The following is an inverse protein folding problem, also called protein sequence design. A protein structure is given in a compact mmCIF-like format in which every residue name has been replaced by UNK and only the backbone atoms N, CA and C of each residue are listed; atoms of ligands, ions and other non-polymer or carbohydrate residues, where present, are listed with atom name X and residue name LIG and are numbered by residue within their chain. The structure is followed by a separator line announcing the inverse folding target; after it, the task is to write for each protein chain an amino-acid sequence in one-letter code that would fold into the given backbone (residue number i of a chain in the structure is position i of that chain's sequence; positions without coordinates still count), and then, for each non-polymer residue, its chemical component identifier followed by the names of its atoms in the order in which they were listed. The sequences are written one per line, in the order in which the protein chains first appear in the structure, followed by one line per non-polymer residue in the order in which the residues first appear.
data_IF_254490231370
#
_entry.id   IF_254490231370
#
_cell.length_a   1.000
_cell.length_b   1.000
_cell.length_c   1.000
_cell.angle_alpha   90.00
_cell.angle_beta   90.00
_cell.angle_gamma   90.00
#
_symmetry.space_group_name_H-M   'P 1'
#
loop_
_entity.id
_entity.type
_entity.pdbx_description
1 polymer ?
#
# COMPACT_ATOMS: atom_id res chain seq x y z
N UNK A 1 -24.54 -38.67 7.22
CA UNK A 1 -23.13 -38.72 7.13
C UNK A 1 -22.84 -37.60 6.33
N UNK A 2 -21.79 -36.53 6.18
CA UNK A 2 -21.40 -35.48 5.13
C UNK A 2 -20.70 -35.84 4.59
N UNK A 3 -20.58 -35.81 3.72
CA UNK A 3 -19.18 -35.60 2.70
C UNK A 3 -18.29 -34.93 2.66
N UNK A 4 -16.97 -34.43 2.88
CA UNK A 4 -16.03 -33.50 2.07
C UNK A 4 -15.34 -33.82 1.38
N UNK A 5 -15.40 -32.71 0.75
CA UNK A 5 -14.01 -32.69 -0.35
C UNK A 5 -12.84 -32.96 -0.33
N UNK A 6 -11.94 -33.81 -0.77
CA UNK A 6 -10.71 -34.10 -0.16
C UNK A 6 -9.97 -33.13 -1.37
N UNK A 7 -10.63 -31.98 -2.42
CA UNK A 7 -9.97 -31.27 -2.84
C UNK A 7 -10.08 -29.55 -1.97
N UNK A 8 -11.14 -29.39 -1.53
CA UNK A 8 -11.18 -28.00 -0.69
C UNK A 8 -12.00 -28.37 0.91
N UNK A 9 -12.44 -29.01 1.19
CA UNK A 9 -12.81 -29.38 2.41
C UNK A 9 -14.25 -28.74 2.82
N UNK A 10 -14.86 -28.58 1.53
CA UNK A 10 -15.98 -28.40 1.78
C UNK A 10 -16.89 -29.45 2.37
N UNK A 11 -17.95 -29.20 3.15
CA UNK A 11 -18.57 -30.13 3.24
C UNK A 11 -19.84 -30.30 2.39
N UNK A 12 -20.21 -31.15 1.92
CA UNK A 12 -21.21 -31.57 1.43
C UNK A 12 -22.32 -32.59 1.71
N UNK A 13 -23.26 -32.59 1.05
CA UNK A 13 -24.15 -33.66 1.37
C UNK A 13 -23.92 -34.79 0.95
N UNK A 14 -24.29 -36.05 1.20
CA UNK A 14 -23.62 -37.17 1.14
C UNK A 14 -24.06 -38.08 -0.29
N UNK A 15 -24.75 -37.12 -1.02
CA UNK A 15 -25.51 -37.51 -2.57
C UNK A 15 -24.42 -36.77 -3.25
N UNK A 16 -23.84 -36.05 -3.11
CA UNK A 16 -22.89 -34.90 -3.99
C UNK A 16 -21.86 -35.83 -4.76
N UNK A 17 -21.97 -35.75 -6.49
CA UNK A 17 -21.28 -36.49 -6.49
C UNK A 17 -20.34 -35.52 -7.47
N UNK A 18 -20.52 -34.09 -6.90
CA UNK A 18 -19.47 -33.06 -7.30
C UNK A 18 -19.58 -32.21 -5.99
N UNK A 19 -18.24 -30.94 -5.52
CA UNK A 19 -18.30 -30.23 -4.73
C UNK A 19 -18.70 -29.50 -4.84
N UNK A 20 -19.49 -28.45 -4.14
CA UNK A 20 -20.71 -27.56 -4.77
C UNK A 20 -19.88 -26.11 -4.67
N UNK A 21 -18.77 -26.11 -4.15
CA UNK A 21 -17.29 -25.27 -3.90
C UNK A 21 -16.58 -25.18 -4.60
N UNK A 22 -16.24 -25.99 -5.07
CA UNK A 22 -14.64 -25.86 -6.18
C UNK A 22 -15.17 -27.17 -7.36
N UNK A 23 -16.04 -27.78 -7.24
CA UNK A 23 -16.68 -28.63 -8.70
C UNK A 23 -15.86 -30.24 -8.78
N UNK A 24 -14.68 -30.62 -7.68
CA UNK A 24 -14.08 -31.75 -7.79
C UNK A 24 -14.92 -33.04 -7.56
N UNK A 25 -14.72 -34.00 -8.26
CA UNK A 25 -16.14 -35.12 -7.98
C UNK A 25 -15.82 -35.76 -6.76
N UNK A 26 -16.96 -35.46 -6.03
CA UNK A 26 -16.43 -36.95 -4.63
C UNK A 26 -16.69 -38.31 -4.91
N UNK A 27 -15.23 -38.93 -4.97
CA UNK A 27 -15.66 -40.30 -5.51
C UNK A 27 -16.62 -40.79 -4.82
N UNK A 28 -17.19 -41.86 -5.61
CA UNK A 28 -17.56 -43.18 -5.53
C UNK A 28 -16.75 -44.40 -5.77
N UNK A 29 -16.07 -45.05 -5.17
CA UNK A 29 -15.65 -46.42 -5.64
C UNK A 29 -16.39 -47.32 -5.76
N UNK A 30 -16.51 -48.41 -7.03
CA UNK A 30 -18.10 -48.89 -7.37
C UNK A 30 -17.54 -50.14 -6.48
N UNK A 31 -18.97 -50.50 -6.99
CA UNK A 31 -19.49 -51.85 -6.14
C UNK A 31 -20.64 -52.11 -7.49
N UNK A 32 -20.29 -52.79 -8.07
CA UNK A 32 -21.10 -53.64 -9.14
C UNK A 32 -22.40 -54.42 -8.70
N UNK A 33 -23.48 -54.63 -9.27
CA UNK A 33 -24.30 -55.58 -9.64
C UNK A 33 -25.27 -55.58 -8.37
N UNK A 34 -26.52 -54.91 -8.37
CA UNK A 34 -27.74 -55.68 -8.76
C UNK A 34 -29.16 -54.98 -9.34
N UNK A 35 -29.61 -54.96 -10.38
CA UNK A 35 -31.21 -54.54 -10.85
C UNK A 35 -31.78 -56.00 -10.25
N UNK A 36 -33.25 -55.28 -9.71
CA UNK A 36 -33.96 -54.86 -10.84
C UNK A 36 -35.15 -53.80 -10.41
N UNK A 37 -36.20 -53.23 -10.68
CA UNK A 37 -37.55 -53.29 -10.70
C UNK A 37 -37.75 -51.46 -10.89
N UNK A 38 -38.28 -50.95 -11.58
CA UNK A 38 -39.48 -49.94 -11.98
C UNK A 38 -40.91 -50.24 -11.23
N UNK A 39 -41.86 -49.08 -11.26
CA UNK A 39 -42.11 -47.93 -12.48
C UNK A 39 -42.57 -46.95 -11.55
N UNK A 40 -43.14 -45.96 -11.72
CA UNK A 40 -44.33 -44.79 -11.41
C UNK A 40 -44.03 -43.99 -10.37
N UNK A 41 -44.29 -42.50 -10.39
CA UNK A 41 -45.57 -41.81 -10.72
C UNK A 41 -45.14 -40.11 -10.92
N UNK A 42 -45.39 -39.50 -12.47
CA UNK A 42 -45.87 -37.95 -13.16
C UNK A 42 -46.17 -37.35 -11.71
N UNK A 43 -46.74 -36.08 -12.60
CA UNK A 43 -46.19 -34.70 -12.40
C UNK A 43 -46.94 -33.60 -11.28
N UNK A 44 -46.41 -32.79 -11.57
CA UNK A 44 -47.56 -31.19 -11.99
C UNK A 44 -46.93 -29.89 -12.11
N UNK A 45 -47.42 -29.29 -12.89
CA UNK A 45 -46.80 -28.11 -13.43
C UNK A 45 -47.79 -26.94 -12.57
N UNK A 46 -47.21 -25.25 -13.52
CA UNK A 46 -47.87 -24.28 -12.73
C UNK A 46 -47.38 -23.49 -12.05
N UNK A 47 -47.08 -21.74 -11.74
CA UNK A 47 -47.25 -21.40 -12.84
C UNK A 47 -46.43 -19.77 -12.45
N UNK A 48 -46.39 -19.31 -13.78
CA UNK A 48 -46.01 -18.01 -14.05
C UNK A 48 -46.70 -16.93 -13.41
N UNK A 49 -46.17 -16.15 -12.62
CA UNK A 49 -46.78 -14.53 -12.90
C UNK A 49 -45.50 -13.51 -13.34
N UNK A 50 -45.80 -12.73 -14.07
CA UNK A 50 -45.59 -11.39 -14.40
C UNK A 50 -46.11 -10.46 -13.61
N UNK A 51 -44.63 -9.31 -12.64
CA UNK A 51 -44.26 -8.38 -13.74
C UNK A 51 -44.72 -6.76 -12.86
N UNK A 52 -43.80 -5.78 -13.03
CA UNK A 52 -44.03 -4.78 -12.44
C UNK A 52 -42.88 -4.26 -12.50
N UNK A 53 -42.30 -3.63 -13.74
CA UNK A 53 -42.71 -2.37 -14.37
C UNK A 53 -41.77 -1.27 -13.65
N UNK A 54 -40.62 -0.59 -14.03
CA UNK A 54 -39.72 0.70 -13.56
C UNK A 54 -39.94 1.49 -14.73
N UNK A 55 -40.35 2.79 -14.72
CA UNK A 55 -40.36 3.77 -15.49
C UNK A 55 -38.88 4.38 -15.40
N UNK A 56 -38.77 4.72 -17.01
CA UNK A 56 -37.50 5.65 -17.36
C UNK A 56 -38.24 7.26 -17.16
N UNK A 57 -37.74 7.64 -16.31
CA UNK A 57 -37.35 9.56 -16.79
C UNK A 57 -35.86 10.20 -16.63
N UNK A 58 -35.45 10.52 -17.41
CA UNK A 58 -33.95 11.41 -17.81
C UNK A 58 -34.58 12.56 -17.12
N UNK A 59 -32.98 13.04 -16.51
CA UNK A 59 -32.87 14.27 -16.46
C UNK A 59 -31.47 15.04 -16.99
N UNK A 60 -30.96 15.72 -17.94
CA UNK A 60 -30.30 16.70 -18.19
C UNK A 60 -28.96 16.97 -17.32
N UNK A 61 -28.35 17.13 -18.18
CA UNK A 61 -26.81 17.46 -17.32
C UNK A 61 -26.16 18.76 -18.24
N UNK A 62 -26.23 20.08 -17.60
CA UNK A 62 -25.48 20.84 -17.74
C UNK A 62 -25.75 22.44 -18.00
N UNK A 63 -25.52 23.79 -18.00
CA UNK A 63 -23.78 23.87 -17.31
C UNK A 63 -23.87 25.07 -16.24
N UNK A 64 -22.69 25.04 -15.73
CA UNK A 64 -21.73 26.00 -14.73
C UNK A 64 -22.44 27.56 -15.93
N UNK A 65 -23.05 29.05 -14.64
CA UNK A 65 -22.07 29.99 -14.96
C UNK A 65 -21.95 30.47 -13.96
N UNK A 66 -20.55 31.14 -14.14
CA UNK A 66 -19.75 32.19 -13.16
C UNK A 66 -20.23 33.57 -14.02
N UNK A 67 -20.62 34.84 -13.10
CA UNK A 67 -20.39 35.80 -12.98
C UNK A 67 -21.69 37.03 -12.22
N UNK A 68 -20.65 37.28 -11.12
CA UNK A 68 -20.96 38.93 -11.39
C UNK A 68 -20.19 39.59 -10.11
N UNK A 69 -19.73 40.77 -10.62
CA UNK A 69 -18.40 41.26 -9.94
C UNK A 69 -18.66 42.58 -9.68
N UNK A 70 -18.24 42.61 -8.16
CA UNK A 70 -17.76 43.97 -7.55
C UNK A 70 -16.21 44.24 -7.29
N UNK A 71 -15.90 45.44 -7.74
CA UNK A 71 -15.00 46.11 -7.91
C UNK A 71 -14.39 46.67 -6.43
N UNK A 72 -13.05 46.41 -6.53
CA UNK A 72 -12.19 47.77 -5.58
C UNK A 72 -10.81 47.62 -5.99
N UNK A 73 -10.70 48.37 -6.61
CA UNK A 73 -9.09 49.50 -7.17
C UNK A 73 -8.23 49.84 -5.87
N UNK A 74 -7.76 48.92 -5.69
CA UNK A 74 -6.11 49.36 -4.93
C UNK A 74 -4.63 49.63 -5.61
N UNK A 75 -3.79 50.79 -5.27
CA UNK A 75 -2.97 51.25 -6.00
C UNK A 75 -1.00 50.55 -5.99
N UNK A 76 -0.53 49.74 -6.68
CA UNK A 76 0.64 49.88 -6.66
C UNK A 76 1.45 50.68 -5.59
N UNK A 77 3.03 50.21 -4.75
CA UNK A 77 4.04 50.42 -5.46
C UNK A 77 4.92 49.66 -5.63
N UNK A 78 5.52 49.68 -6.58
CA UNK A 78 6.59 49.14 -7.25
C UNK A 78 7.94 49.38 -5.75
N UNK A 79 8.86 48.28 -5.10
CA UNK A 79 10.03 48.62 -4.52
C UNK A 79 10.68 47.08 -5.10
N UNK A 80 10.29 45.90 -5.33
CA UNK A 80 10.90 44.51 -5.11
C UNK A 80 11.82 44.03 -6.19
N UNK A 81 11.78 44.87 -7.39
CA UNK A 81 12.53 44.91 -9.03
C UNK A 81 14.22 45.21 -8.54
N UNK A 82 14.55 46.11 -7.75
CA UNK A 82 15.73 46.61 -8.00
C UNK A 82 17.07 45.93 -7.64
N UNK A 83 16.60 45.46 -6.42
CA UNK A 83 17.50 44.34 -5.51
C UNK A 83 18.32 43.16 -6.51
N UNK A 84 17.22 42.56 -7.22
CA UNK A 84 17.46 41.20 -8.02
C UNK A 84 18.53 41.08 -9.04
N UNK A 85 18.58 42.70 -9.76
CA UNK A 85 19.21 43.29 -11.06
C UNK A 85 20.51 43.87 -10.40
N UNK A 86 20.71 44.22 -9.00
CA UNK A 86 22.05 44.60 -8.59
C UNK A 86 22.43 43.41 -8.75
N UNK A 87 22.35 42.36 -7.83
CA UNK A 87 22.67 41.17 -7.13
C UNK A 87 23.38 40.16 -8.27
N UNK A 88 22.55 40.31 -9.60
CA UNK A 88 22.78 39.24 -10.50
C UNK A 88 23.79 40.22 -11.62
N UNK A 89 23.90 41.40 -11.66
CA UNK A 89 24.95 41.82 -12.32
C UNK A 89 26.56 41.58 -11.61
N UNK A 90 26.42 42.19 -10.27
CA UNK A 90 27.47 41.81 -9.48
C UNK A 90 27.86 40.24 -9.41
N UNK A 91 26.88 39.25 -9.46
CA UNK A 91 27.46 37.97 -9.81
C UNK A 91 28.03 37.60 -10.66
N UNK A 92 27.48 37.97 -12.05
CA UNK A 92 28.10 38.05 -13.47
C UNK A 92 29.79 38.55 -13.26
N UNK A 93 30.12 39.98 -12.94
CA UNK A 93 30.93 40.90 -12.90
C UNK A 93 31.87 40.33 -11.96
N UNK A 94 31.97 39.26 -10.57
CA UNK A 94 33.25 38.63 -9.89
C UNK A 94 33.05 37.17 -10.21
N UNK A 95 32.19 36.78 -11.01
CA UNK A 95 32.21 35.17 -11.30
C UNK A 95 32.38 34.73 -12.79
N UNK A 96 31.71 35.38 -13.57
CA UNK A 96 32.19 34.82 -15.17
C UNK A 96 33.02 35.75 -16.20
N UNK A 97 33.88 37.15 -15.81
CA UNK A 97 34.61 37.79 -16.77
C UNK A 97 36.09 37.42 -15.66
N UNK A 98 36.45 36.51 -14.72
CA UNK A 98 37.54 36.24 -14.41
C UNK A 98 38.00 34.62 -14.95
N UNK A 99 36.63 34.28 -15.59
CA UNK A 99 36.77 32.82 -16.51
C UNK A 99 36.85 33.09 -17.81
N UNK A 100 36.35 34.31 -18.28
CA UNK A 100 37.00 34.68 -19.59
C UNK A 100 38.15 35.62 -19.94
N UNK A 101 39.28 35.51 -18.53
CA UNK A 101 40.51 36.33 -19.40
C UNK A 101 41.55 35.35 -19.11
N UNK A 102 40.98 34.43 -19.19
CA UNK A 102 42.55 33.32 -19.01
C UNK A 102 42.32 32.37 -20.26
N UNK A 103 42.43 32.62 -21.87
CA UNK A 103 43.00 31.96 -22.76
C UNK A 103 43.22 32.64 -23.95
N UNK A 104 44.49 33.22 -24.10
CA UNK A 104 45.51 33.56 -24.78
C UNK A 104 45.95 32.46 -25.46
N UNK A 105 45.34 32.06 -26.44
CA UNK A 105 46.66 31.56 -27.53
C UNK A 105 47.07 29.58 -27.26
N UNK A 106 45.85 28.84 -27.82
CA UNK A 106 46.98 27.92 -28.21
C UNK A 106 46.09 27.37 -29.89
N UNK A 107 47.30 26.74 -30.99
CA UNK A 107 46.48 26.93 -32.11
C UNK A 107 45.42 25.53 -32.08
N UNK A 108 44.98 25.45 -33.06
CA UNK A 108 44.30 24.92 -33.95
C UNK A 108 44.82 23.48 -34.18
N UNK A 109 44.47 22.40 -33.52
CA UNK A 109 44.95 20.91 -33.79
C UNK A 109 43.85 20.42 -33.80
N UNK A 110 42.81 19.65 -34.98
CA UNK A 110 42.36 19.01 -35.06
C UNK A 110 41.84 17.41 -33.82
N UNK A 111 40.99 17.77 -33.54
CA UNK A 111 40.65 16.28 -32.40
C UNK A 111 40.10 15.59 -33.12
N UNK A 112 41.15 14.83 -33.36
CA UNK A 112 40.92 13.11 -33.56
C UNK A 112 39.94 12.68 -32.74
N UNK A 113 39.02 12.57 -33.30
CA UNK A 113 37.79 11.43 -32.63
C UNK A 113 38.73 10.61 -32.09
N UNK A 114 39.29 10.24 -30.53
CA UNK A 114 39.21 9.54 -29.62
C UNK A 114 37.90 8.67 -29.77
N UNK A 115 38.38 7.68 -31.05
CA UNK A 115 37.80 6.44 -30.39
C UNK A 115 37.83 5.79 -29.15
N UNK A 116 36.64 6.46 -28.03
CA UNK A 116 36.52 5.58 -26.62
C UNK A 116 36.01 4.10 -27.58
N UNK A 117 36.21 3.65 -27.57
CA UNK A 117 35.84 1.56 -27.69
C UNK A 117 34.78 1.77 -26.56
N UNK A 118 34.02 2.00 -26.91
CA UNK A 118 32.84 1.49 -26.51
C UNK A 118 33.05 0.29 -25.90
N UNK A 119 32.90 -0.14 -24.77
CA UNK A 119 33.87 -1.36 -24.09
C UNK A 119 31.86 -2.31 -24.48
N UNK A 120 31.61 -3.26 -24.60
CA UNK A 120 30.91 -3.79 -24.24
C UNK A 120 30.55 -4.28 -22.65
N UNK A 121 29.40 -4.09 -22.04
CA UNK A 121 29.37 -4.59 -20.73
C UNK A 121 28.13 -5.38 -20.42
N UNK A 122 28.31 -6.54 -19.93
CA UNK A 122 27.33 -7.50 -19.41
C UNK A 122 26.82 -6.68 -17.96
N UNK A 123 25.35 -6.42 -17.90
CA UNK A 123 24.33 -6.05 -16.91
C UNK A 123 23.06 -7.00 -16.95
N UNK A 124 23.05 -6.80 -15.04
CA UNK A 124 21.67 -7.83 -14.57
C UNK A 124 20.39 -6.50 -14.52
N UNK A 125 19.04 -7.54 -14.94
CA UNK A 125 18.41 -6.05 -14.92
C UNK A 125 17.58 -6.51 -13.20
N UNK A 126 17.40 -5.32 -12.91
CA UNK A 126 17.42 -5.23 -11.03
C UNK A 126 15.58 -5.20 -11.02
N UNK A 127 14.84 -4.81 -12.27
CA UNK A 127 13.42 -5.06 -12.01
C UNK A 127 13.11 -5.72 -13.18
N UNK A 128 11.65 -6.04 -13.41
CA UNK A 128 11.40 -5.83 -14.92
C UNK A 128 11.55 -5.08 -16.26
N UNK A 129 12.52 -4.93 -17.00
CA UNK A 129 12.90 -3.38 -17.77
C UNK A 129 12.02 -3.80 -18.95
N UNK A 130 12.17 -2.55 -19.55
CA UNK A 130 11.29 -2.43 -20.92
C UNK A 130 12.58 -2.31 -21.75
N UNK A 131 12.60 -3.26 -22.98
CA UNK A 131 13.64 -3.43 -23.99
C UNK A 131 12.76 -2.27 -25.07
N UNK A 132 12.79 -1.00 -25.93
CA UNK A 132 12.85 0.06 -26.66
C UNK A 132 13.41 -0.11 -27.57
N UNK A 133 12.69 0.40 -28.83
CA UNK A 133 13.63 1.06 -30.46
C UNK A 133 14.20 2.13 -29.97
N UNK A 134 14.16 2.83 -29.16
CA UNK A 134 15.20 4.16 -29.12
C UNK A 134 15.44 4.17 -27.79
N UNK A 135 16.69 5.17 -27.21
CA UNK A 135 17.17 5.48 -26.14
C UNK A 135 16.32 6.53 -25.71
N UNK A 136 15.27 6.44 -25.63
CA UNK A 136 14.09 7.34 -24.56
C UNK A 136 12.81 6.69 -24.36
N UNK A 137 12.20 7.62 -23.18
CA UNK A 137 10.49 7.43 -22.80
C UNK A 137 9.59 7.85 -23.71
N UNK A 138 10.13 9.02 -24.21
CA UNK A 138 9.02 9.57 -24.83
C UNK A 138 9.07 9.38 -26.03
N UNK A 139 8.02 8.57 -27.01
CA UNK A 139 7.65 8.38 -28.15
C UNK A 139 8.65 7.30 -28.84
N UNK A 140 9.32 6.50 -28.03
CA UNK A 140 9.84 5.14 -28.04
C UNK A 140 8.64 3.96 -28.08
N UNK A 141 8.83 3.20 -28.96
CA UNK A 141 7.90 1.96 -28.91
C UNK A 141 8.62 0.73 -27.76
N UNK A 142 7.70 0.20 -27.07
CA UNK A 142 8.34 -1.17 -26.06
C UNK A 142 8.11 -2.35 -27.24
N UNK A 143 9.47 -2.61 -27.21
CA UNK A 143 9.86 -4.12 -28.24
C UNK A 143 9.52 -5.70 -27.43
N UNK A 144 9.67 -5.02 -25.96
CA UNK A 144 10.01 -5.89 -25.30
C UNK A 144 10.24 -6.08 -23.22
N UNK A 145 10.19 -7.03 -22.84
CA UNK A 145 10.28 -7.15 -21.63
C UNK A 145 11.28 -7.87 -20.98
N UNK A 146 11.93 -7.51 -19.97
CA UNK A 146 13.55 -8.26 -19.70
C UNK A 146 13.35 -8.42 -18.19
N UNK A 147 13.16 -9.92 -17.63
CA UNK A 147 12.68 -10.11 -16.70
C UNK A 147 13.75 -10.15 -15.59
N UNK A 148 13.28 -9.44 -14.40
CA UNK A 148 14.60 -9.15 -13.27
C UNK A 148 15.63 -10.56 -13.24
N UNK A 149 16.81 -10.52 -13.10
CA UNK A 149 17.73 -11.09 -12.85
C UNK A 149 18.30 -11.67 -14.00
N UNK A 150 17.75 -11.10 -15.12
CA UNK A 150 18.32 -11.51 -16.99
C UNK A 150 19.50 -11.01 -16.81
N UNK A 151 20.54 -11.43 -17.47
CA UNK A 151 21.84 -10.60 -17.88
C UNK A 151 21.59 -10.37 -19.27
N UNK A 152 22.28 -8.60 -19.70
CA UNK A 152 22.47 -8.44 -21.10
C UNK A 152 23.79 -7.96 -21.76
N UNK A 153 23.97 -7.86 -22.80
CA UNK A 153 25.15 -7.93 -23.13
C UNK A 153 24.92 -6.39 -23.78
N UNK A 154 25.84 -5.25 -23.79
CA UNK A 154 25.49 -4.04 -25.09
C UNK A 154 26.27 -2.84 -24.43
N UNK A 155 26.43 -2.03 -25.00
CA UNK A 155 27.15 -0.52 -25.06
C UNK A 155 26.50 0.42 -24.20
N UNK A 156 26.84 1.08 -23.13
CA UNK A 156 26.14 2.28 -23.34
C UNK A 156 26.28 3.60 -23.64
N UNK A 157 25.04 4.17 -24.16
CA UNK A 157 25.11 5.50 -24.45
C UNK A 157 23.80 5.99 -24.23
N UNK A 158 24.34 7.88 -24.15
CA UNK A 158 23.49 9.05 -23.78
C UNK A 158 22.22 8.69 -24.65
N UNK A 159 21.16 8.84 -23.80
CA UNK A 159 20.01 9.11 -24.63
C UNK A 159 19.77 10.13 -24.96
N UNK A 160 18.15 10.36 -26.26
CA UNK A 160 18.58 11.17 -27.07
C UNK A 160 17.67 12.46 -25.94
N UNK A 161 17.62 12.24 -24.91
CA UNK A 161 17.50 13.68 -23.68
C UNK A 161 19.11 14.30 -23.16
N UNK A 162 20.20 13.43 -23.61
CA UNK A 162 21.36 14.17 -23.25
C UNK A 162 21.62 13.73 -22.28
N UNK A 163 21.06 13.22 -20.89
CA UNK A 163 21.24 12.85 -19.51
C UNK A 163 20.83 11.71 -18.98
N UNK A 164 20.41 10.47 -20.11
CA UNK A 164 20.11 9.73 -18.94
C UNK A 164 21.10 8.49 -19.96
N UNK A 165 21.12 7.30 -18.79
CA UNK A 165 21.99 6.82 -19.72
C UNK A 165 21.24 5.01 -20.33
N UNK A 166 21.54 4.74 -21.72
CA UNK A 166 21.00 3.88 -22.06
C UNK A 166 21.87 2.95 -22.66
N UNK A 167 21.88 1.41 -21.91
CA UNK A 167 22.43 -0.17 -22.84
C UNK A 167 21.31 -0.06 -24.13
N UNK A 168 22.55 0.07 -25.42
CA UNK A 168 22.03 -0.43 -26.64
C UNK A 168 22.76 -1.99 -26.36
N UNK A 169 21.71 -2.69 -26.76
CA UNK A 169 22.02 -4.19 -26.65
C UNK A 169 22.85 -4.76 -28.02
N UNK A 170 23.67 -5.95 -27.98
CA UNK A 170 24.41 -6.10 -28.46
C UNK A 170 23.98 -6.83 -29.81
N UNK A 171 22.80 -7.52 -29.73
CA UNK A 171 22.46 -9.11 -30.64
C UNK A 171 21.07 -7.20 -31.14
N UNK A 172 21.11 -6.05 -31.16
CA UNK A 172 20.65 -5.15 -32.12
C UNK A 172 19.06 -4.76 -31.74
N UNK A 173 18.82 -5.80 -30.26
CA UNK A 173 16.76 -5.81 -30.50
C UNK A 173 16.50 -4.98 -29.66
N UNK A 174 17.13 -3.91 -29.58
CA UNK A 174 16.80 -2.07 -28.96
C UNK A 174 17.80 -1.67 -27.81
N UNK A 175 17.30 -0.48 -26.71
CA UNK A 175 17.86 -0.12 -25.97
C UNK A 175 16.99 -0.14 -24.39
N UNK A 176 17.90 -0.07 -23.62
CA UNK A 176 17.11 -0.81 -21.95
C UNK A 176 18.00 0.80 -21.44
N UNK A 177 17.08 1.09 -20.52
CA UNK A 177 17.26 2.33 -19.66
C UNK A 177 18.26 1.69 -18.99
N UNK A 178 19.60 2.44 -18.42
CA UNK A 178 20.80 1.42 -17.48
C UNK A 178 20.18 1.63 -15.85
N UNK A 179 18.98 2.49 -15.64
CA UNK A 179 18.70 3.11 -13.95
C UNK A 179 18.25 1.66 -13.82
N UNK A 180 17.63 0.91 -14.47
CA UNK A 180 17.12 -1.15 -14.32
C UNK A 180 18.17 -1.67 -14.09
N UNK A 181 19.03 -1.48 -14.89
CA UNK A 181 20.10 -2.62 -14.67
C UNK A 181 21.46 -2.10 -14.06
N UNK A 182 22.25 -3.36 -13.67
CA UNK A 182 23.18 -3.56 -12.46
C UNK A 182 24.32 -4.16 -13.24
N UNK A 183 25.20 -3.61 -12.63
CA UNK A 183 26.62 -4.58 -12.84
C UNK A 183 26.85 -6.05 -11.97
N UNK A 184 25.87 -6.15 -10.93
CA UNK A 184 25.44 -7.29 -9.67
C UNK A 184 24.16 -7.76 -9.90
N UNK A 185 24.51 -9.20 -9.45
CA UNK A 185 23.06 -10.16 -10.01
C UNK A 185 22.22 -9.34 -8.79
N UNK A 186 21.11 -9.09 -9.13
CA UNK A 186 20.29 -9.02 -7.81
C UNK A 186 20.08 -10.24 -7.31
N UNK A 187 20.23 -10.14 -5.73
CA UNK A 187 19.45 -11.17 -4.67
C UNK A 187 18.55 -12.10 -5.05
N UNK A 188 18.29 -13.17 -4.77
CA UNK A 188 17.12 -13.88 -4.75
C UNK A 188 15.83 -13.73 -4.05
N UNK A 189 14.23 -13.33 -4.07
CA UNK A 189 13.52 -12.36 -3.49
C UNK A 189 12.83 -14.07 -2.70
N UNK A 190 13.40 -14.04 -1.79
CA UNK A 190 12.63 -15.19 -0.84
C UNK A 190 10.93 -15.20 -0.11
N UNK A 191 10.71 -14.17 -0.28
CA UNK A 191 9.38 -13.74 -0.15
C UNK A 191 9.24 -12.19 -0.93
N UNK A 192 8.31 -12.34 -2.19
CA UNK A 192 7.57 -11.55 -2.47
C UNK A 192 6.41 -10.53 -1.56
N UNK A 193 6.69 -9.16 -2.33
CA UNK A 193 5.81 -8.06 -0.52
C UNK A 193 5.04 -7.24 -2.19
N UNK A 194 4.88 -7.44 -3.91
CA UNK A 194 4.35 -7.12 -4.68
C UNK A 194 4.25 -5.91 -4.35
N UNK A 195 5.08 -5.28 -4.38
CA UNK A 195 5.18 -3.44 -4.18
C UNK A 195 4.47 -2.96 -3.12
N UNK A 196 4.59 -3.63 -1.98
CA UNK A 196 3.98 -2.75 -0.94
C UNK A 196 4.25 -1.47 -0.44
N UNK A 197 3.42 -0.74 -0.22
CA UNK A 197 3.98 0.77 0.30
C UNK A 197 3.69 0.57 1.63
N UNK A 198 4.95 1.00 2.21
CA UNK A 198 5.36 1.13 3.89
C UNK A 198 5.53 2.74 3.84
N UNK A 199 5.67 2.98 5.07
CA UNK A 199 5.81 4.18 5.47
C UNK A 199 6.89 4.04 6.80
N UNK A 200 8.65 4.51 6.24
CA UNK A 200 9.33 4.12 7.28
C UNK A 200 8.98 4.62 8.88
N UNK A 201 9.37 3.69 9.71
CA UNK A 201 9.14 3.56 10.94
C UNK A 201 10.13 4.35 11.46
N UNK A 202 10.85 4.20 11.36
CA UNK A 202 12.83 4.91 12.06
C UNK A 202 13.20 5.71 10.53
N UNK A 203 14.39 6.26 11.26
CA UNK A 203 15.61 6.34 9.66
C UNK A 203 16.39 4.90 9.47
N UNK A 204 16.32 4.85 8.19
CA UNK A 204 16.86 3.61 7.91
C UNK A 204 17.85 3.83 6.37
N UNK A 205 18.92 3.07 6.53
CA UNK A 205 20.08 3.23 5.27
C UNK A 205 19.78 2.22 4.22
N UNK A 206 19.34 2.81 2.93
CA UNK A 206 19.50 1.96 1.52
C UNK A 206 20.66 1.96 1.17
N UNK A 207 21.13 0.52 0.81
CA UNK A 207 22.55 0.25 0.15
C UNK A 207 22.30 0.16 -0.92
N UNK A 208 23.41 0.27 -2.20
CA UNK A 208 23.61 -0.10 -3.09
C UNK A 208 23.57 -1.90 -3.40
N UNK A 209 24.18 -2.29 -2.77
CA UNK A 209 24.28 -3.75 -2.39
C UNK A 209 23.43 -4.52 -1.70
N UNK A 210 22.95 -6.02 -1.07
CA UNK A 210 22.51 -6.28 -0.29
C UNK A 210 23.60 -6.96 0.63
N UNK A 211 23.97 -5.54 0.90
CA UNK A 211 25.58 -5.80 2.17
C UNK A 211 25.75 -4.29 2.51
N UNK A 212 25.95 -4.63 4.49
CA UNK A 212 26.09 -3.08 4.91
C UNK A 212 27.23 -2.37 4.79
N UNK A 213 28.18 -3.26 4.11
CA UNK A 213 29.85 -2.68 3.48
C UNK A 213 29.58 -1.63 2.31
N UNK A 214 28.77 -2.28 1.94
CA UNK A 214 28.55 -1.90 0.14
C UNK A 214 28.43 -0.13 0.13
N UNK A 215 28.22 0.58 -1.02
CA UNK A 215 28.07 2.21 -0.60
C UNK A 215 27.01 2.29 -0.37
N UNK A 216 26.66 3.18 0.50
CA UNK A 216 25.40 3.62 0.99
C UNK A 216 24.25 4.57 -0.44
N UNK A 217 23.09 4.85 -0.69
CA UNK A 217 22.69 5.05 -1.57
C UNK A 217 22.00 6.34 -1.14
N UNK A 218 21.41 5.94 -0.10
CA UNK A 218 20.31 6.88 1.02
C UNK A 218 19.94 6.56 1.66
N UNK A 219 20.11 7.90 2.89
CA UNK A 219 19.51 7.61 4.35
C UNK A 219 18.06 8.45 4.04
N UNK A 220 16.67 7.48 4.76
CA UNK A 220 15.62 8.05 4.72
C UNK A 220 15.30 8.20 6.19
N UNK A 221 14.39 9.06 6.44
CA UNK A 221 13.71 9.16 7.88
C UNK A 221 12.43 8.66 8.26
N UNK A 222 12.22 8.85 9.39
CA UNK A 222 10.96 7.91 9.56
C UNK A 222 9.67 9.05 8.89
N UNK A 223 8.87 7.88 8.54
CA UNK A 223 7.25 8.88 7.72
C UNK A 223 7.68 8.83 6.03
N UNK A 224 8.83 8.49 5.70
CA UNK A 224 9.36 8.18 4.14
C UNK A 224 8.31 7.24 3.71
N UNK A 225 7.91 7.18 2.31
CA UNK A 225 6.96 6.00 1.86
C UNK A 225 8.01 5.78 0.84
N UNK A 226 8.26 4.27 1.19
CA UNK A 226 8.79 3.21 0.19
C UNK A 226 8.33 2.14 0.10
N UNK A 227 8.45 1.79 -1.41
CA UNK A 227 7.72 0.67 -1.98
C UNK A 227 8.82 -0.81 -2.03
N UNK A 228 8.37 -1.48 -1.20
CA UNK A 228 9.20 -2.76 -0.81
C UNK A 228 8.70 -3.70 -2.11
N UNK A 229 9.45 -4.30 -2.68
CA UNK A 229 9.61 -5.31 -4.24
C UNK A 229 9.40 -6.94 -2.97
N UNK A 230 10.45 -7.10 -2.34
CA UNK A 230 10.75 -8.13 -1.73
C UNK A 230 11.51 -8.64 -0.40
N UNK A 231 11.25 -9.33 0.14
CA UNK A 231 12.69 -9.75 1.23
C UNK A 231 13.35 -11.26 0.70
N UNK A 232 14.62 -10.58 0.50
CA UNK A 232 15.70 -11.38 -0.08
C UNK A 232 16.38 -12.50 0.56
N UNK A 233 17.37 -13.06 0.05
CA UNK A 233 17.98 -14.30 0.82
C UNK A 233 18.71 -14.33 1.89
N UNK A 234 18.90 -13.06 1.89
CA UNK A 234 20.54 -12.95 2.88
C UNK A 234 19.86 -11.42 3.94
N UNK A 235 18.52 -11.32 3.75
CA UNK A 235 17.68 -10.73 5.11
C UNK A 235 17.71 -9.36 4.71
N UNK A 236 17.75 -8.95 3.52
CA UNK A 236 17.61 -7.66 3.26
C UNK A 236 16.37 -7.40 2.46
N UNK A 237 15.39 -5.91 2.45
CA UNK A 237 14.48 -5.56 1.67
C UNK A 237 14.98 -5.41 0.95
N UNK A 238 14.09 -5.66 -0.55
CA UNK A 238 14.80 -4.90 -2.00
C UNK A 238 13.95 -3.59 -2.00
N UNK A 239 14.19 -2.50 -1.98
CA UNK A 239 13.42 -0.96 -2.40
C UNK A 239 13.30 -0.43 -4.10
N UNK A 240 12.22 -0.30 -4.04
CA UNK A 240 12.32 0.64 -5.53
C UNK A 240 12.13 1.97 -5.32
N UNK A 241 13.59 2.58 -6.24
CA UNK A 241 13.81 3.71 -5.94
C UNK A 241 12.61 4.48 -6.51
N UNK A 242 12.40 6.08 -6.42
CA UNK A 242 11.06 7.31 -6.69
C UNK A 242 11.94 7.24 -8.19
N UNK A 243 12.95 7.48 -8.30
CA UNK A 243 14.00 8.21 -10.15
C UNK A 243 13.92 6.36 -10.92
N UNK A 244 13.98 5.42 -10.24
CA UNK A 244 14.20 4.24 -11.31
C UNK A 244 15.38 3.23 -10.33
N UNK A 245 15.14 1.97 -10.78
CA UNK A 245 16.12 1.42 -10.09
C UNK A 245 16.16 0.63 -8.58
N UNK A 246 16.85 -0.12 -7.97
CA UNK A 246 16.89 -0.65 -6.58
C UNK A 246 17.77 0.23 -5.30
N UNK A 247 17.12 -0.51 -4.19
CA UNK A 247 18.26 -0.45 -3.36
C UNK A 247 17.51 -1.34 -2.17
N UNK A 248 18.70 -1.12 -1.32
CA UNK A 248 18.51 -2.67 -0.16
C UNK A 248 18.58 -2.08 1.32
N UNK A 249 17.79 -2.31 2.11
CA UNK A 249 17.44 -2.15 3.46
C UNK A 249 17.93 -3.39 4.49
N UNK A 250 18.90 -3.40 5.37
CA UNK A 250 18.95 -4.54 6.07
C UNK A 250 18.06 -4.58 6.96
N UNK A 251 18.03 -5.85 7.56
CA UNK A 251 17.61 -6.47 9.17
C UNK A 251 15.93 -6.71 8.56
N UNK A 252 15.74 -7.49 7.24
CA UNK A 252 14.32 -7.72 6.45
C UNK A 252 13.69 -7.83 6.89
N UNK A 253 13.78 -9.22 7.65
CA UNK A 253 13.29 -10.11 8.68
C UNK A 253 12.35 -9.23 9.77
N UNK A 254 13.15 -8.16 10.61
CA UNK A 254 12.68 -7.42 11.72
C UNK A 254 11.62 -6.12 10.56
N UNK A 255 12.20 -5.76 9.37
CA UNK A 255 10.91 -4.84 8.85
C UNK A 255 9.85 -5.65 8.06
N UNK A 256 10.05 -6.77 7.80
CA UNK A 256 8.43 -7.23 7.18
C UNK A 256 7.99 -7.24 8.69
N UNK A 257 8.05 -7.89 9.93
CA UNK A 257 7.52 -7.54 11.40
C UNK A 257 6.77 -6.63 11.39
N UNK A 258 7.22 -5.53 10.81
CA UNK A 258 6.64 -3.87 11.18
C UNK A 258 6.18 -3.24 9.82
N UNK A 259 5.64 -3.90 8.85
CA UNK A 259 4.76 -3.83 7.92
C UNK A 259 3.68 -2.92 8.35
N UNK A 260 3.05 -3.44 9.03
CA UNK A 260 2.01 -2.40 10.08
C UNK A 260 1.92 -1.18 10.42
N UNK A 261 3.49 -0.69 10.29
CA UNK A 261 3.39 0.26 11.06
C UNK A 261 4.65 0.23 12.13
N UNK A 262 4.81 1.91 13.22
CA UNK A 262 5.56 1.43 14.01
C UNK A 262 5.26 0.67 14.82
N UNK A 263 6.24 0.30 15.44
CA UNK A 263 5.84 -0.94 17.30
C UNK A 263 4.79 -0.40 18.13
N UNK A 264 3.84 -1.13 18.53
CA UNK A 264 3.21 -0.83 19.21
C UNK A 264 3.12 -1.97 20.71
N UNK A 265 3.38 -1.75 21.83
CA UNK A 265 2.91 -2.98 22.99
C UNK A 265 1.11 -2.68 22.74
N UNK A 266 0.43 -4.25 23.26
CA UNK A 266 -0.54 -3.69 23.72
C UNK A 266 -0.46 -5.38 25.01
N UNK A 267 -1.21 -4.14 25.72
CA UNK A 267 -0.94 -4.94 27.24
C UNK A 267 -2.96 -4.96 27.67
N UNK A 268 -3.32 -5.84 26.92
CA UNK A 268 -5.09 -5.98 27.15
C UNK A 268 -5.21 -6.90 28.26
N UNK A 269 -5.80 -6.27 28.61
CA UNK A 269 -6.63 -6.71 29.90
C UNK A 269 -8.39 -6.56 30.02
N UNK A 270 -8.80 -8.17 29.91
CA UNK A 270 -10.68 -8.30 29.55
C UNK A 270 -11.30 -8.10 30.82
N UNK A 271 -10.57 -7.40 31.93
CA UNK A 271 -11.35 -6.88 32.74
C UNK A 271 -12.00 -5.62 32.84
N UNK A 272 -11.24 -4.93 32.45
CA UNK A 272 -10.89 -3.21 32.28
C UNK A 272 -11.49 -2.72 30.94
N UNK A 273 -10.98 -3.16 29.97
CA UNK A 273 -10.59 -3.06 28.36
C UNK A 273 -9.61 -2.21 28.28
N UNK A 274 -8.85 -2.33 29.00
CA UNK A 274 -7.30 -1.28 29.05
C UNK A 274 -6.73 -2.14 28.43
N UNK A 275 -5.89 -1.50 26.67
CA UNK A 275 -4.94 -2.43 26.06
C UNK A 275 -3.26 -1.73 26.39
N UNK A 276 -3.40 -0.84 27.22
CA UNK A 276 -2.14 -0.57 27.63
C UNK A 276 -1.47 1.26 27.21
N UNK A 277 -0.48 1.71 28.03
CA UNK A 277 -0.69 2.67 28.14
C UNK A 277 -0.66 3.75 26.59
N UNK A 278 0.24 3.61 25.43
CA UNK A 278 0.03 3.55 24.50
C UNK A 278 -1.24 3.59 23.31
N UNK A 279 -2.10 2.42 23.48
CA UNK A 279 -3.49 2.34 22.53
C UNK A 279 -4.17 3.64 23.61
N UNK A 280 -4.13 2.94 25.31
CA UNK A 280 -4.84 3.87 25.99
C UNK A 280 -5.32 5.70 25.78
N UNK A 281 -3.79 6.03 25.12
CA UNK A 281 -3.56 7.17 25.32
C UNK A 281 -4.16 7.85 23.69
N UNK A 282 -4.52 7.12 22.61
CA UNK A 282 -5.14 7.32 21.49
C UNK A 282 -6.39 7.26 21.75
N UNK A 283 -7.07 6.12 22.70
CA UNK A 283 -8.45 6.38 23.26
C UNK A 283 -8.77 7.83 23.63
N UNK A 284 -8.29 8.23 24.83
CA UNK A 284 -8.26 9.36 25.52
C UNK A 284 -8.08 10.57 24.27
N UNK A 285 -7.65 10.09 23.17
CA UNK A 285 -7.57 11.76 22.38
C UNK A 285 -9.11 11.72 21.58
N UNK A 286 -9.43 10.14 22.02
CA UNK A 286 -10.98 9.77 20.95
C UNK A 286 -12.06 11.07 21.80
N UNK A 287 -12.11 10.24 23.25
CA UNK A 287 -12.48 11.03 24.21
C UNK A 287 -12.57 12.17 24.50
N UNK A 288 -11.67 12.95 24.41
CA UNK A 288 -11.14 14.19 24.40
C UNK A 288 -12.21 15.16 23.35
N UNK A 289 -11.75 14.67 21.73
CA UNK A 289 -12.50 15.42 21.11
C UNK A 289 -14.30 15.35 21.27
N UNK A 290 -14.75 13.79 21.77
CA UNK A 290 -15.53 13.36 21.71
C UNK A 290 -16.35 14.80 22.48
N UNK A 291 -15.75 14.75 23.90
CA UNK A 291 -16.40 15.77 25.01
C UNK A 291 -16.32 17.44 24.40
N UNK A 292 -15.09 17.62 23.40
CA UNK A 292 -15.32 18.96 23.12
C UNK A 292 -16.19 19.22 22.01
N UNK A 293 -16.16 18.07 20.94
CA UNK A 293 -17.73 18.28 20.42
C UNK A 293 -18.77 18.70 21.19
N UNK A 294 -19.50 17.51 22.14
CA UNK A 294 -20.48 18.00 22.88
C UNK A 294 -20.53 18.88 23.28
N UNK A 295 -19.09 19.79 24.07
CA UNK A 295 -19.74 21.18 24.80
C UNK A 295 -19.53 22.60 23.68
N UNK A 296 -19.32 21.92 22.35
CA UNK A 296 -19.65 22.80 21.60
C UNK A 296 -21.70 22.78 20.80
N UNK A 297 -21.49 21.63 20.91
CA UNK A 297 -23.18 21.53 20.64
C UNK A 297 -23.76 22.10 21.77
N UNK A 298 -23.38 21.71 23.30
CA UNK A 298 -23.93 22.88 24.30
C UNK A 298 -24.39 24.31 24.71
N UNK A 299 -23.13 24.99 23.80
CA UNK A 299 -22.71 25.67 23.98
C UNK A 299 -23.20 26.86 22.52
N UNK A 300 -23.53 25.87 21.42
CA UNK A 300 -24.60 26.46 20.45
C UNK A 300 -25.78 27.21 20.54
N UNK A 301 -25.97 28.27 20.36
CA UNK A 301 -27.10 28.74 19.70
C UNK A 301 -27.82 28.04 18.50
N UNK A 302 -29.42 27.54 18.76
CA UNK A 302 -29.83 27.34 18.05
C UNK A 302 -31.09 28.14 16.70
N UNK A 303 -31.08 27.78 15.96
CA UNK A 303 -32.65 28.77 15.60
C UNK A 303 -33.73 28.30 16.00
N UNK A 304 -33.98 26.97 16.06
CA UNK A 304 -35.18 26.25 17.04
C UNK A 304 -35.08 24.88 17.34
N UNK A 305 -36.16 24.71 18.01
CA UNK A 305 -35.81 23.46 18.81
C UNK A 305 -35.79 22.15 17.72
N UNK A 306 -35.66 22.16 16.71
CA UNK A 306 -35.83 21.27 15.66
C UNK A 306 -34.70 20.81 15.22
N UNK A 307 -34.00 22.25 15.06
CA UNK A 307 -32.23 22.18 14.45
C UNK A 307 -31.64 22.10 15.84
N UNK A 308 -31.79 22.16 17.09
CA UNK A 308 -31.03 21.29 18.18
C UNK A 308 -31.15 20.01 18.37
N UNK A 309 -32.63 19.62 18.24
CA UNK A 309 -32.71 18.11 18.56
C UNK A 309 -31.80 17.12 16.67
N UNK A 310 -31.86 17.79 15.73
CA UNK A 310 -31.72 17.30 14.81
C UNK A 310 -30.03 17.42 15.08
N UNK A 311 -29.19 18.43 15.45
CA UNK A 311 -27.71 18.36 16.00
C UNK A 311 -27.29 17.38 17.11
N UNK A 312 -28.07 17.28 18.23
CA UNK A 312 -27.96 16.18 19.51
C UNK A 312 -28.08 14.64 18.58
N UNK A 313 -28.62 14.64 17.60
CA UNK A 313 -29.17 13.09 16.86
C UNK A 313 -28.03 12.67 16.07
N UNK A 314 -28.01 14.00 15.52
CA UNK A 314 -26.55 13.52 14.92
C UNK A 314 -24.98 13.04 15.15
N UNK A 315 -25.16 13.70 16.59
CA UNK A 315 -23.81 12.89 17.21
C UNK A 315 -24.09 12.19 18.61
N UNK A 316 -25.16 11.86 18.42
CA UNK A 316 -25.61 10.74 19.50
C UNK A 316 -25.00 9.20 18.83
N UNK A 317 -24.74 8.06 19.94
CA UNK A 317 -24.47 6.91 19.01
C UNK A 317 -23.98 6.43 18.45
N UNK A 318 -22.90 7.50 17.52
CA UNK A 318 -22.01 6.61 16.57
C UNK A 318 -20.59 6.32 17.37
N UNK A 319 -20.02 6.04 16.49
CA UNK A 319 -18.56 4.92 16.66
C UNK A 319 -17.91 5.80 16.18
N UNK A 320 -16.55 6.08 16.49
CA UNK A 320 -15.58 7.25 16.47
C UNK A 320 -14.25 6.08 16.27
N UNK A 321 -13.92 6.57 15.22
CA UNK A 321 -12.99 5.53 14.72
C UNK A 321 -11.64 6.23 14.38
N UNK A 322 -10.38 5.74 14.91
CA UNK A 322 -9.38 6.49 14.18
C UNK A 322 -7.98 5.57 14.03
N UNK A 323 -7.80 5.41 12.01
CA UNK A 323 -6.79 5.03 11.99
C UNK A 323 -5.91 4.99 12.09
N UNK A 324 -4.72 4.10 12.80
CA UNK A 324 -3.38 3.54 12.68
C UNK A 324 -2.54 2.73 11.94
N UNK A 325 -1.30 3.23 11.92
CA UNK A 325 -0.70 2.36 10.86
C UNK A 325 0.88 2.02 12.47
N UNK A 326 0.13 0.92 13.23
CA UNK A 326 1.10 0.17 14.25
C UNK A 326 1.27 -1.22 13.99
N UNK A 327 2.28 -1.56 14.43
CA UNK A 327 2.56 -3.00 14.50
C UNK A 327 2.82 -3.90 15.67
N UNK A 328 1.64 -4.99 15.66
CA UNK A 328 1.94 -6.03 16.78
C UNK A 328 2.76 -7.26 17.24
N UNK A 329 3.61 -7.69 17.36
CA UNK A 329 4.11 -8.77 17.09
C UNK A 329 3.97 -9.97 15.74
N UNK A 330 4.22 -8.93 14.59
CA UNK A 330 3.49 -9.47 13.07
C UNK A 330 2.58 -9.02 12.92
N UNK A 331 1.31 -8.39 14.06
CA UNK A 331 0.50 -8.17 12.60
C UNK A 331 0.03 -6.71 12.70
N UNK A 332 -0.44 -6.51 11.81
CA UNK A 332 -1.07 -4.92 11.61
C UNK A 332 -2.17 -4.35 12.13
N UNK A 333 -1.85 -3.52 13.18
CA UNK A 333 -2.91 -2.72 13.89
C UNK A 333 -3.38 -1.67 12.90
N UNK A 334 -4.24 -1.79 12.68
CA UNK A 334 -4.86 -0.73 11.34
C UNK A 334 -5.87 0.65 11.50
N UNK A 335 -6.68 0.11 13.03
CA UNK A 335 -7.31 1.40 13.28
C UNK A 335 -7.60 0.80 15.20
N UNK A 336 -8.32 2.00 16.07
CA UNK A 336 -9.20 1.72 16.89
C UNK A 336 -10.55 2.21 16.92
N UNK A 337 -11.59 1.83 17.52
CA UNK A 337 -12.82 2.71 17.56
C UNK A 337 -13.82 2.46 18.61
N UNK A 338 -14.21 3.36 19.14
CA UNK A 338 -15.03 4.02 20.52
C UNK A 338 -16.36 3.73 19.95
N UNK A 339 -16.86 2.86 20.63
CA UNK A 339 -18.33 2.82 20.67
C UNK A 339 -18.93 3.74 21.79
N UNK A 340 -20.52 2.99 22.05
CA UNK A 340 -21.08 3.83 22.95
C UNK A 340 -20.73 3.40 24.09
N UNK A 341 -20.37 1.46 24.32
CA UNK A 341 -19.77 0.95 25.23
C UNK A 341 -19.11 0.07 25.60
N UNK A 342 -18.24 0.01 23.70
CA UNK A 342 -17.25 -0.63 23.66
C UNK A 342 -15.79 -0.19 23.20
N UNK A 343 -15.22 -0.66 23.20
CA UNK A 343 -13.35 -0.39 22.24
C UNK A 343 -13.70 -1.32 21.64
N UNK A 344 -12.73 -1.19 20.74
CA UNK A 344 -12.09 -2.17 19.48
C UNK A 344 -10.70 -1.46 18.78
N UNK A 345 -9.96 -2.51 18.74
CA UNK A 345 -9.02 -2.90 18.02
C UNK A 345 -8.83 -3.29 16.84
N UNK A 346 -8.14 -2.89 15.48
CA UNK A 346 -8.85 -3.04 13.91
C UNK A 346 -7.67 -3.99 13.16
N UNK A 347 -6.95 -5.15 12.78
CA UNK A 347 -6.40 -5.52 12.62
C UNK A 347 -6.35 -5.71 10.82
N UNK A 348 -5.60 -5.33 10.45
CA UNK A 348 -5.45 -6.00 8.54
C UNK A 348 -5.39 -7.63 8.63
N UNK A 349 -4.70 -8.33 9.58
CA UNK A 349 -4.73 -9.41 9.86
C UNK A 349 -5.99 -10.66 10.11
N UNK A 350 -6.26 -11.88 9.61
CA UNK A 350 -7.37 -12.63 9.76
C UNK A 350 -7.09 -12.89 11.13
N UNK A 351 -8.49 -13.07 11.94
CA UNK A 351 -8.76 -13.45 13.19
C UNK A 351 -8.28 -14.28 13.80
N UNK A 352 -8.05 -15.60 12.97
CA UNK A 352 -7.02 -16.96 13.88
C UNK A 352 -5.50 -16.54 13.58
N UNK A 353 -5.20 -15.39 12.85
CA UNK A 353 -4.02 -15.46 13.30
C UNK A 353 -3.56 -14.42 14.68
N UNK A 354 -4.61 -13.63 14.66
CA UNK A 354 -4.80 -12.61 15.77
C UNK A 354 -4.85 -13.41 17.01
N UNK A 355 -5.42 -14.52 16.87
CA UNK A 355 -5.79 -15.07 18.37
C UNK A 355 -4.62 -16.00 18.73
N UNK A 356 -4.30 -16.33 17.53
CA UNK A 356 -2.77 -17.51 17.54
C UNK A 356 -1.23 -16.18 18.64
N UNK A 357 -1.28 -14.97 18.10
CA UNK A 357 -0.41 -14.21 18.15
C UNK A 357 -1.07 -13.63 20.14
N UNK A 358 -2.11 -13.87 20.29
CA UNK A 358 -2.37 -13.03 21.90
C UNK A 358 -2.22 -14.66 22.20
N UNK A 359 -2.90 -15.85 22.00
CA UNK A 359 -2.09 -16.99 22.74
C UNK A 359 -1.23 -17.51 22.44
N UNK A 360 0.40 -17.21 22.01
CA UNK A 360 1.34 -16.93 22.01
C UNK A 360 2.12 -16.19 22.86
N UNK A 361 1.34 -14.81 23.61
CA UNK A 361 1.63 -13.99 24.82
C UNK A 361 1.07 -14.30 25.79
N UNK A 362 0.45 -15.14 25.79
CA UNK A 362 0.27 -16.17 27.27
C UNK A 362 -0.82 -15.85 27.59
N UNK A 363 -2.27 -15.14 26.71
CA UNK A 363 -3.46 -14.87 26.73
C UNK A 363 -4.31 -16.05 26.92
N UNK A 364 -5.12 -16.15 27.61
CA UNK A 364 -6.35 -17.15 27.59
C UNK A 364 -7.12 -16.83 26.75
N UNK A 365 -7.08 -17.33 25.29
CA UNK A 365 -8.72 -16.50 24.40
C UNK A 365 -8.72 -18.41 24.03
N UNK A 366 -9.99 -18.61 23.92
CA UNK A 366 -11.23 -19.66 23.76
C UNK A 366 -11.14 -20.27 21.82
N UNK A 367 -11.52 -21.14 21.45
CA UNK A 367 -11.28 -21.50 20.39
C UNK A 367 -11.99 -20.49 19.73
N UNK A 368 -13.36 -20.15 19.76
CA UNK A 368 -14.12 -19.23 19.36
C UNK A 368 -13.55 -17.61 19.25
N UNK A 369 -12.69 -17.34 20.30
CA UNK A 369 -12.07 -16.12 20.03
C UNK A 369 -12.08 -15.42 21.20
N UNK A 370 -13.00 -15.59 22.18
CA UNK A 370 -13.88 -15.21 23.93
C UNK A 370 -12.51 -15.23 24.51
N UNK A 371 -12.03 -14.06 25.31
CA UNK A 371 -11.79 -14.66 26.64
C UNK A 371 -12.31 -14.52 28.20
N UNK A 372 -11.54 -14.90 28.75
CA UNK A 372 -12.76 -15.08 30.29
C UNK A 372 -12.39 -13.53 31.08
N UNK A 373 -14.09 -13.19 31.10
CA UNK A 373 -14.11 -11.75 31.68
C UNK A 373 -15.37 -12.60 32.20
N UNK A 374 -15.67 -11.75 33.40
CA UNK A 374 -16.63 -11.80 34.72
C UNK A 374 -17.95 -10.77 34.20
N UNK A 375 -17.63 -9.17 33.92
CA UNK A 375 -18.67 -8.60 33.38
C UNK A 375 -18.48 -7.96 32.47
N UNK A 376 -17.83 -7.88 31.29
CA UNK A 376 -17.64 -6.95 30.15
C UNK A 376 -17.44 -8.54 29.30
N UNK A 377 -17.82 -8.20 28.24
CA UNK A 377 -17.40 -8.28 27.07
C UNK A 377 -15.89 -8.41 26.19
N UNK A 378 -15.66 -9.53 25.82
CA UNK A 378 -13.87 -9.58 25.40
C UNK A 378 -13.41 -10.34 24.77
N UNK A 379 -13.48 -10.15 23.24
CA UNK A 379 -13.14 -11.16 22.10
C UNK A 379 -12.60 -10.64 20.68
N UNK A 380 -12.21 -11.92 19.92
CA UNK A 380 -11.00 -11.41 18.94
C UNK A 380 -12.17 -12.43 17.75
N UNK A 381 -12.36 -11.69 16.78
CA UNK A 381 -13.70 -12.16 15.88
C UNK A 381 -13.27 -11.12 14.58
N UNK A 382 -13.67 -12.06 13.08
CA UNK A 382 -13.46 -11.47 11.86
C UNK A 382 -14.72 -10.23 12.19
N UNK A 383 -14.01 -8.79 11.43
CA UNK A 383 -15.22 -7.67 11.18
C UNK A 383 -16.34 -7.36 10.59
N UNK A 384 -17.37 -6.82 11.18
CA UNK A 384 -18.62 -6.81 10.53
C UNK A 384 -19.06 -5.21 10.64
N UNK A 385 -19.97 -5.09 9.24
CA UNK A 385 -20.53 -3.81 9.55
C UNK A 385 -19.72 -2.86 9.11
N UNK A 386 -19.71 -1.52 10.15
CA UNK A 386 -18.74 -0.41 9.50
C UNK A 386 -17.30 -0.70 9.99
N UNK A 387 -16.99 -1.92 11.19
CA UNK A 387 -15.51 -2.11 11.53
C UNK A 387 -14.61 -3.03 10.32
N UNK A 388 -15.56 -3.19 8.87
CA UNK A 388 -14.60 -4.13 8.05
C UNK A 388 -14.02 -2.83 7.61
N UNK A 389 -14.11 -1.82 7.37
CA UNK A 389 -13.54 -0.31 6.76
C UNK A 389 -12.32 -0.44 7.46
N UNK A 390 -12.26 -0.89 8.55
CA UNK A 390 -11.01 -0.23 9.23
C UNK A 390 -9.85 -1.97 9.50
N UNK A 391 -10.17 -3.02 9.63
CA UNK A 391 -9.83 -4.29 9.64
C UNK A 391 -10.48 -5.42 8.87
N UNK A 392 -9.24 -6.75 9.51
CA UNK A 392 -10.44 -7.60 8.67
C UNK A 392 -10.79 -8.75 10.15
N UNK A 393 -10.45 -8.21 11.07
CA UNK A 393 -10.51 -8.40 12.30
C UNK A 393 -10.54 -7.05 13.48
N UNK A 394 -11.56 -7.82 14.69
CA UNK A 394 -11.24 -6.83 16.07
C UNK A 394 -10.87 -7.90 16.93
N UNK A 395 -10.01 -6.93 17.85
CA UNK A 395 -10.40 -7.49 19.52
C UNK A 395 -11.23 -6.11 19.73
N UNK A 396 -12.27 -6.49 20.23
CA UNK A 396 -13.61 -6.04 20.99
C UNK A 396 -13.76 -5.92 22.70
N UNK A 397 -13.72 -5.46 23.41
CA UNK A 397 -14.09 -5.04 24.53
C UNK A 397 -15.20 -3.88 25.17
N UNK A 398 -16.18 -4.24 25.94
CA UNK A 398 -17.22 -3.70 26.45
C UNK A 398 -18.48 -4.47 26.93
N UNK A 399 -19.11 -3.93 27.25
CA UNK A 399 -20.51 -4.49 27.71
C UNK A 399 -21.39 -4.80 27.18
#
# INVERSE_FOLDING_TARGET
MVTFCTSCGTANPPTAHYCSKCGSPLGAVETAADEPASPASVPLASAAIRGLEAASNTEKVEPISKSSSQKKRWLFPAVAAGGVLAVGALYFWLFILDDLGSNTGEKTTASTAVDATLESKQLFAMTEANIRDRATTVGSQILGKLPRGSAVTGVVKLGMDGSSEWLELSDGKGFIAVINLSEFQPPEISKPLNDRVWTADSALDIWIQPDTTSGLLERVSSGTRLTLAGLTTNDFIEVKLGKGGVGYLADGAAILARLGGKPVAIRFNPQTCSFGSDIDAEFAKIAARLRAQWAELESKEFVDEEAREKAYAAAEGKSAYVKLQRSFEGLSLTAIGQHYEAQSLYFSDPAAKVIETFRSKGYRVGADGTFPSTELYAGISATRGEGAAYGKSELGCGV
#
